data_IF_567570399124
#
_entry.id   IF_567570399124
#
_cell.length_a   1.000
_cell.length_b   1.000
_cell.length_c   1.000
_cell.angle_alpha   90.00
_cell.angle_beta   90.00
_cell.angle_gamma   90.00
#
_symmetry.space_group_name_H-M   'P 1'
#
loop_
_entity.id
_entity.type
_entity.pdbx_description
1 polymer ?
#
# COMPACT_ATOMS: atom_id res chain seq x y z
N UNK A 1 18.28 32.94 9.54
CA UNK A 1 19.09 32.07 8.99
C UNK A 1 18.34 30.58 9.08
N UNK A 2 18.00 29.91 8.23
CA UNK A 2 16.97 28.62 7.89
C UNK A 2 17.24 27.75 9.29
N UNK A 3 17.06 26.92 9.58
CA UNK A 3 17.32 25.55 11.00
C UNK A 3 17.61 24.75 10.36
N UNK A 4 18.73 23.68 10.70
CA UNK A 4 19.26 22.61 9.41
C UNK A 4 17.98 21.85 9.89
N UNK A 5 18.39 21.03 8.53
CA UNK A 5 16.59 20.15 8.34
C UNK A 5 17.98 18.52 7.73
N UNK A 6 17.17 17.60 7.56
CA UNK A 6 18.07 16.44 7.01
C UNK A 6 16.89 15.91 6.04
N UNK A 7 17.26 15.20 4.65
CA UNK A 7 16.87 14.65 4.08
C UNK A 7 17.76 13.24 3.96
N UNK A 8 17.19 11.87 3.90
CA UNK A 8 17.38 10.52 3.81
C UNK A 8 16.54 9.70 3.10
N UNK A 9 17.49 8.92 2.26
CA UNK A 9 17.45 8.15 1.13
C UNK A 9 17.68 6.72 1.56
N UNK A 10 16.66 5.60 1.47
CA UNK A 10 16.69 4.23 1.99
C UNK A 10 16.86 3.72 0.50
N UNK A 11 18.16 3.13 0.30
CA UNK A 11 18.19 2.46 -0.65
C UNK A 11 18.41 1.12 -0.98
N UNK A 12 18.66 0.25 -1.71
CA UNK A 12 19.20 -1.38 -1.50
C UNK A 12 20.63 -1.46 -0.97
N UNK A 13 21.74 -0.80 -1.39
CA UNK A 13 22.81 -0.90 -0.95
C UNK A 13 23.11 -0.08 0.67
N UNK A 14 22.76 1.10 0.39
CA UNK A 14 22.76 2.27 1.21
C UNK A 14 21.95 3.31 1.46
N UNK A 15 22.15 3.75 2.78
CA UNK A 15 21.22 4.62 3.34
C UNK A 15 22.50 5.87 2.67
N UNK A 16 21.46 7.00 2.76
CA UNK A 16 21.84 8.18 1.97
C UNK A 16 21.34 9.19 3.03
N UNK A 17 22.01 10.19 4.19
CA UNK A 17 21.86 10.95 4.98
C UNK A 17 22.18 12.64 4.23
N UNK A 18 22.05 13.64 3.81
CA UNK A 18 21.86 14.82 3.57
C UNK A 18 21.46 15.91 4.82
N UNK A 19 22.24 16.65 5.72
CA UNK A 19 22.04 18.13 6.69
C UNK A 19 22.05 19.11 5.54
N UNK A 20 21.09 19.82 5.42
CA UNK A 20 21.28 21.37 5.19
C UNK A 20 21.16 22.17 6.28
N UNK A 21 22.56 22.95 6.03
CA UNK A 21 22.96 23.62 7.14
C UNK A 21 22.14 25.16 7.52
N UNK A 22 22.21 26.01 8.42
CA UNK A 22 21.70 27.48 8.21
C UNK A 22 21.68 28.10 7.24
N UNK A 23 23.29 28.36 6.60
CA UNK A 23 23.44 29.18 5.79
C UNK A 23 23.36 28.36 3.83
N UNK A 24 22.52 27.47 3.82
CA UNK A 24 22.11 26.87 2.61
C UNK A 24 23.14 25.57 2.23
N UNK A 25 24.21 25.60 2.65
CA UNK A 25 25.07 24.05 2.51
C UNK A 25 25.05 23.18 2.99
N UNK A 26 25.61 21.86 2.13
CA UNK A 26 25.08 20.98 2.79
C UNK A 26 25.98 19.71 3.27
N UNK A 27 25.83 18.96 4.34
CA UNK A 27 26.72 17.78 4.28
C UNK A 27 26.26 16.49 4.14
N UNK A 28 27.11 15.49 3.69
CA UNK A 28 26.00 14.42 3.67
C UNK A 28 27.34 13.09 4.29
N UNK A 29 26.54 11.95 4.87
CA UNK A 29 27.15 10.40 5.03
C UNK A 29 26.13 9.46 4.08
N UNK A 30 27.36 8.71 4.23
CA UNK A 30 26.37 7.26 3.49
C UNK A 30 27.09 5.98 4.76
N UNK A 31 25.69 4.88 4.65
CA UNK A 31 25.86 4.15 5.79
C UNK A 31 25.39 2.98 4.68
N UNK A 32 25.99 1.81 5.21
CA UNK A 32 25.14 0.25 4.29
C UNK A 32 23.70 0.20 5.24
N UNK A 33 22.75 -0.03 4.12
CA UNK A 33 21.91 -0.17 4.53
C UNK A 33 21.52 -1.85 5.38
N UNK A 34 20.69 -1.28 6.38
CA UNK A 34 20.34 -2.96 7.11
C UNK A 34 19.06 -3.05 6.68
N UNK A 35 18.71 -4.03 5.90
CA UNK A 35 17.94 -4.34 5.22
C UNK A 35 16.54 -4.73 5.85
N UNK A 36 17.07 -6.12 7.10
CA UNK A 36 16.07 -5.83 8.12
C UNK A 36 15.47 -5.46 9.02
N UNK A 37 16.16 -4.43 9.15
CA UNK A 37 16.43 -3.55 10.16
C UNK A 37 16.74 -1.62 9.65
N UNK A 38 15.64 -1.41 8.57
CA UNK A 38 16.34 0.17 7.65
C UNK A 38 16.26 1.18 8.58
N UNK A 39 15.38 1.08 9.51
CA UNK A 39 15.33 2.26 10.77
C UNK A 39 16.48 2.60 11.23
N UNK A 40 17.94 1.41 11.19
CA UNK A 40 18.75 1.31 12.12
C UNK A 40 19.82 1.99 11.70
N UNK A 41 19.86 1.77 10.04
CA UNK A 41 20.82 2.53 9.31
C UNK A 41 20.50 3.80 9.31
N UNK A 42 18.83 4.19 9.05
CA UNK A 42 18.96 5.69 8.93
C UNK A 42 19.18 6.49 10.32
N UNK A 43 19.16 5.74 12.11
CA UNK A 43 19.43 6.70 12.83
C UNK A 43 20.65 6.25 13.37
N UNK A 44 21.84 5.26 12.63
CA UNK A 44 22.69 5.54 12.55
C UNK A 44 23.45 6.66 11.83
N UNK A 45 22.85 7.09 10.23
CA UNK A 45 23.20 8.20 9.54
C UNK A 45 23.04 9.20 9.95
N UNK A 46 22.12 9.47 10.88
CA UNK A 46 21.27 11.02 11.33
C UNK A 46 22.15 11.27 12.50
N UNK A 47 22.81 10.16 13.13
CA UNK A 47 23.80 10.20 14.45
C UNK A 47 25.07 10.93 14.10
N UNK A 48 25.62 10.31 13.13
CA UNK A 48 26.40 10.01 12.47
C UNK A 48 27.14 11.85 11.66
N UNK A 49 25.80 11.91 10.71
CA UNK A 49 26.24 13.22 10.04
C UNK A 49 25.61 14.24 11.09
N UNK A 50 25.04 14.48 12.37
CA UNK A 50 24.85 15.24 13.80
C UNK A 50 26.15 15.32 14.42
N UNK A 51 26.77 14.36 14.96
CA UNK A 51 27.90 14.26 15.55
C UNK A 51 29.43 15.22 14.77
N UNK A 52 29.06 14.66 13.39
CA UNK A 52 30.31 14.89 12.18
C UNK A 52 30.29 16.86 12.28
N UNK A 53 29.20 17.24 12.30
CA UNK A 53 28.59 18.76 11.83
C UNK A 53 28.61 19.54 13.49
N UNK A 54 28.33 18.95 14.51
CA UNK A 54 28.66 19.63 15.49
C UNK A 54 27.16 20.18 16.08
N UNK A 55 25.95 19.93 15.62
CA UNK A 55 24.92 20.19 16.10
C UNK A 55 24.37 18.98 16.24
N UNK A 56 22.84 19.36 17.01
CA UNK A 56 22.06 18.51 17.60
C UNK A 56 20.54 17.95 17.02
N UNK A 57 20.11 17.02 17.76
CA UNK A 57 18.78 15.89 17.18
C UNK A 57 17.95 17.40 17.40
N UNK A 58 17.65 18.28 18.70
CA UNK A 58 17.07 19.82 18.97
C UNK A 58 17.17 20.31 18.33
N UNK A 59 18.19 20.98 17.01
CA UNK A 59 18.27 21.95 16.25
C UNK A 59 17.65 21.36 15.24
N UNK A 60 17.47 20.10 14.97
CA UNK A 60 16.76 19.59 13.61
C UNK A 60 15.19 20.04 13.79
N UNK A 61 14.79 20.79 12.88
CA UNK A 61 13.21 21.42 12.45
C UNK A 61 12.79 20.47 11.41
N UNK A 62 13.04 19.53 10.75
CA UNK A 62 12.48 18.43 9.94
C UNK A 62 13.48 17.44 9.33
N UNK A 63 12.77 16.41 8.81
CA UNK A 63 13.04 15.28 8.28
C UNK A 63 12.63 14.49 7.26
N UNK A 64 12.83 14.68 5.92
CA UNK A 64 12.06 14.37 5.19
C UNK A 64 12.65 12.86 4.60
N UNK A 65 12.19 11.75 4.62
CA UNK A 65 11.84 10.48 4.22
C UNK A 65 11.96 9.92 2.71
N UNK A 66 12.99 9.64 2.44
CA UNK A 66 12.40 8.61 0.64
C UNK A 66 13.17 7.39 1.12
N UNK A 67 12.80 6.70 0.89
CA UNK A 67 12.72 4.89 0.38
C UNK A 67 12.60 4.31 -0.56
N UNK A 68 13.35 3.75 -1.32
CA UNK A 68 12.85 2.64 -2.50
C UNK A 68 12.68 0.99 -1.89
N UNK A 69 12.34 1.13 -0.56
CA UNK A 69 12.22 -0.51 -0.13
C UNK A 69 10.63 -0.77 -0.76
N UNK A 70 9.56 0.05 -0.66
CA UNK A 70 8.17 -0.31 -1.16
C UNK A 70 8.13 -0.93 -2.40
N UNK A 71 8.67 0.18 -3.56
CA UNK A 71 8.98 -0.01 -4.95
C UNK A 71 9.81 -0.80 -4.91
N UNK A 72 11.02 -1.48 -4.54
CA UNK A 72 11.39 -2.97 -4.60
C UNK A 72 10.76 -4.38 -3.86
N UNK A 73 10.12 -4.24 -2.62
CA UNK A 73 9.29 -5.28 -2.58
C UNK A 73 8.24 -5.49 -3.45
N UNK A 74 7.37 -4.24 -4.21
CA UNK A 74 6.35 -4.54 -5.32
C UNK A 74 7.06 -5.46 -6.17
N UNK A 75 8.53 -5.17 -6.88
CA UNK A 75 9.18 -5.54 -7.96
C UNK A 75 9.48 -7.40 -7.66
N UNK A 76 9.46 -7.01 -6.78
CA UNK A 76 10.42 -8.67 -6.51
C UNK A 76 9.19 -9.76 -5.61
N UNK A 77 7.72 -8.88 -5.78
CA UNK A 77 6.65 -9.81 -4.90
C UNK A 77 6.69 -10.27 -3.75
N UNK A 78 7.43 -9.73 -2.94
CA UNK A 78 7.82 -9.84 -1.68
C UNK A 78 6.57 -9.05 -0.41
N UNK A 79 5.94 -9.33 0.27
CA UNK A 79 4.50 -8.90 1.05
C UNK A 79 4.00 -9.82 1.65
N UNK A 80 3.42 -9.06 2.22
CA UNK A 80 1.99 -9.45 3.12
C UNK A 80 1.27 -11.24 2.52
N UNK A 81 1.04 -11.77 2.45
CA UNK A 81 0.48 -12.84 2.14
C UNK A 81 -1.25 -11.87 2.06
N UNK A 82 -1.99 -11.46 0.62
CA UNK A 82 -2.69 -10.78 0.61
C UNK A 82 -4.27 -11.55 -0.27
N UNK A 83 -4.79 -11.37 0.20
CA UNK A 83 -6.84 -11.68 -0.37
C UNK A 83 -6.94 -10.12 -1.11
N UNK A 84 -7.97 -10.43 -2.00
CA UNK A 84 -8.91 -9.51 -2.79
C UNK A 84 -10.32 -10.06 -2.37
N UNK A 85 -11.35 -8.77 -1.55
CA UNK A 85 -12.68 -9.31 -1.64
C UNK A 85 -13.01 -7.95 -2.47
N UNK A 86 -14.26 -8.43 -3.24
CA UNK A 86 -14.71 -7.59 -4.76
C UNK A 86 -16.19 -7.99 -4.71
N UNK A 87 -17.03 -7.11 -5.13
CA UNK A 87 -18.43 -7.06 -5.80
C UNK A 87 -18.49 -8.01 -6.36
N UNK A 88 -19.22 -9.36 -6.44
CA UNK A 88 -19.56 -10.36 -6.63
C UNK A 88 -19.98 -10.31 -8.31
N UNK A 89 -19.52 -10.91 -9.53
CA UNK A 89 -19.05 -10.14 -10.68
C UNK A 89 -18.25 -10.11 -11.15
N UNK A 90 -17.39 -8.90 -10.22
CA UNK A 90 -16.15 -8.42 -10.24
C UNK A 90 -15.13 -8.95 -10.13
N UNK A 91 -14.19 -9.88 -9.55
CA UNK A 91 -13.49 -10.84 -9.30
C UNK A 91 -12.44 -10.61 -10.21
N UNK A 92 -12.45 -10.56 -11.31
CA UNK A 92 -11.43 -10.43 -12.76
C UNK A 92 -11.17 -8.83 -13.24
N UNK A 93 -12.00 -7.97 -12.62
CA UNK A 93 -11.10 -6.66 -12.81
C UNK A 93 -9.43 -6.47 -12.94
N UNK A 94 -8.66 -7.10 -11.77
CA UNK A 94 -7.72 -6.65 -11.80
C UNK A 94 -6.79 -7.41 -12.94
N UNK A 95 -7.49 -9.05 -13.48
CA UNK A 95 -6.73 -9.61 -14.60
C UNK A 95 -7.01 -8.94 -15.72
N UNK A 96 -8.38 -8.59 -15.97
CA UNK A 96 -9.02 -8.13 -17.33
C UNK A 96 -8.21 -6.70 -17.51
N UNK A 97 -8.05 -5.92 -16.63
CA UNK A 97 -7.49 -4.55 -17.01
C UNK A 97 -8.38 -3.58 -17.83
N UNK A 98 -7.59 -2.93 -18.21
CA UNK A 98 -8.57 -1.98 -19.22
C UNK A 98 -7.73 -2.43 -20.51
N UNK A 99 -8.17 -1.48 -21.79
CA UNK A 99 -7.72 -1.96 -22.96
C UNK A 99 -6.14 -1.06 -23.35
N UNK A 100 -5.33 -0.51 -21.98
CA UNK A 100 -4.04 0.06 -22.13
C UNK A 100 -2.96 -0.92 -22.42
N UNK A 101 -2.51 -0.63 -23.63
CA UNK A 101 -0.86 -1.17 -23.45
C UNK A 101 0.47 -0.60 -23.62
N UNK A 102 1.38 -0.97 -23.21
CA UNK A 102 2.70 -0.03 -22.80
C UNK A 102 2.89 -0.21 -24.66
N UNK A 103 3.17 -1.13 -25.23
CA UNK A 103 3.19 -1.73 -26.97
C UNK A 103 2.32 -1.85 -27.57
N UNK A 104 1.81 -0.79 -27.84
CA UNK A 104 0.55 -0.76 -28.64
C UNK A 104 0.61 -1.52 -30.01
N UNK A 105 1.53 -1.69 -30.48
CA UNK A 105 1.56 -2.53 -31.85
C UNK A 105 2.18 -3.96 -31.41
N UNK A 106 2.37 -4.38 -30.33
CA UNK A 106 2.36 -6.11 -30.39
C UNK A 106 1.63 -6.65 -29.90
N UNK A 107 0.79 -7.37 -31.37
CA UNK A 107 -0.22 -7.91 -30.48
C UNK A 107 0.02 -9.46 -30.14
N UNK A 108 0.95 -9.72 -29.87
CA UNK A 108 1.05 -10.93 -28.92
C UNK A 108 1.83 -10.55 -27.25
N UNK A 109 1.75 -9.52 -27.09
CA UNK A 109 1.95 -8.83 -25.68
C UNK A 109 1.68 -9.34 -24.81
N UNK A 110 2.84 -10.04 -23.81
CA UNK A 110 2.75 -10.28 -22.37
C UNK A 110 2.53 -9.81 -21.37
N UNK A 111 1.33 -9.62 -21.01
CA UNK A 111 1.11 -8.78 -19.46
C UNK A 111 1.11 -9.22 -18.31
N UNK A 112 2.17 -8.57 -17.57
CA UNK A 112 2.54 -8.98 -16.64
C UNK A 112 1.63 -9.67 -15.37
N UNK A 113 1.55 -11.24 -14.50
CA UNK A 113 0.30 -11.43 -14.07
C UNK A 113 0.17 -10.02 -12.84
N UNK A 114 -1.24 -10.31 -12.15
CA UNK A 114 -1.74 -9.44 -11.34
C UNK A 114 -1.17 -9.85 -9.95
N UNK A 115 -0.91 -9.01 -9.00
CA UNK A 115 -0.36 -9.19 -7.89
C UNK A 115 -1.01 -10.40 -6.97
N UNK A 116 -2.33 -10.34 -6.92
CA UNK A 116 -2.88 -11.21 -5.94
C UNK A 116 -3.64 -12.66 -7.21
N UNK A 117 -2.95 -13.51 -6.94
CA UNK A 117 -4.04 -14.70 -8.18
C UNK A 117 -5.27 -14.94 -7.88
N UNK A 118 -5.97 -15.37 -8.77
CA UNK A 118 -7.68 -15.68 -8.87
C UNK A 118 -7.89 -16.45 -7.89
N UNK A 119 -6.98 -17.17 -7.41
CA UNK A 119 -7.80 -17.63 -6.07
C UNK A 119 -7.63 -17.57 -4.74
N UNK A 120 -7.22 -16.35 -4.78
CA UNK A 120 -6.82 -15.07 -3.71
C UNK A 120 -7.53 -14.21 -3.65
N UNK A 121 -8.83 -14.68 -4.61
CA UNK A 121 -9.85 -13.26 -5.20
C UNK A 121 -10.84 -13.28 -4.52
N UNK A 122 -11.80 -13.18 -3.62
CA UNK A 122 -12.79 -13.39 -2.84
C UNK A 122 -14.15 -12.38 -3.36
N UNK A 123 -15.28 -12.82 -3.22
CA UNK A 123 -16.35 -11.99 -3.69
C UNK A 123 -17.19 -11.60 -2.56
N UNK A 124 -18.44 -11.17 -2.95
CA UNK A 124 -19.09 -10.83 -1.49
C UNK A 124 -20.82 -10.12 -2.52
N UNK A 125 -21.63 -11.13 -2.45
CA UNK A 125 -22.96 -10.28 -3.34
C UNK A 125 -23.57 -9.41 -2.21
N UNK A 126 -23.21 -8.31 -3.28
CA UNK A 126 -23.63 -6.75 -2.85
C UNK A 126 -23.53 -6.01 -3.79
N UNK A 127 -24.71 -5.01 -4.01
CA UNK A 127 -24.67 -3.72 -5.33
C UNK A 127 -24.65 -2.46 -4.51
N UNK A 128 -23.69 -1.66 -4.96
CA UNK A 128 -24.01 -0.15 -4.77
C UNK A 128 -24.32 0.24 -6.44
N UNK A 129 -24.55 1.15 -6.13
CA UNK A 129 -25.17 2.50 -8.00
C UNK A 129 -24.62 3.20 -8.29
N UNK A 130 -24.44 4.20 -8.99
CA UNK A 130 -23.19 4.84 -9.46
C UNK A 130 -23.74 6.37 -8.72
N UNK A 131 -24.87 6.43 -7.88
CA UNK A 131 -25.33 7.63 -7.36
C UNK A 131 -25.33 7.23 -6.06
N UNK A 132 -24.90 6.07 -5.66
CA UNK A 132 -24.61 5.51 -4.09
C UNK A 132 -25.67 4.75 -3.49
N UNK A 133 -26.89 4.43 -4.20
CA UNK A 133 -27.92 3.64 -4.24
C UNK A 133 -27.63 2.23 -3.54
N UNK A 134 -28.16 1.71 -2.36
CA UNK A 134 -28.00 0.44 -2.19
C UNK A 134 -28.82 -0.02 -3.73
N UNK A 135 -28.70 -1.10 -4.81
CA UNK A 135 -29.03 -1.67 -5.52
C UNK A 135 -29.07 -3.53 -5.40
N UNK A 136 -27.92 -3.72 -4.57
CA UNK A 136 -28.55 -5.39 -3.58
C UNK A 136 -28.01 -4.96 -1.93
N UNK A 137 -28.62 -5.55 -1.26
CA UNK A 137 -27.92 -5.63 0.16
C UNK A 137 -26.82 -6.16 0.68
N UNK A 138 -26.03 -5.65 1.51
CA UNK A 138 -24.87 -6.83 1.77
C UNK A 138 -25.12 -7.52 1.64
N UNK A 139 -24.56 -8.90 1.50
CA UNK A 139 -25.15 -9.98 2.00
C UNK A 139 -24.46 -10.95 3.57
N UNK A 140 -24.10 -10.61 4.30
CA UNK A 140 -23.44 -11.01 5.29
C UNK A 140 -23.04 -11.96 5.91
N UNK A 141 -24.12 -13.12 5.50
CA UNK A 141 -24.12 -14.48 5.46
C UNK A 141 -22.98 -15.03 4.88
N UNK A 142 -22.69 -14.58 3.21
CA UNK A 142 -21.90 -14.92 2.52
C UNK A 142 -20.86 -14.37 2.86
N UNK A 143 -20.74 -12.92 3.38
CA UNK A 143 -19.68 -12.13 3.83
C UNK A 143 -18.49 -12.74 4.88
N UNK A 144 -19.42 -13.40 5.47
CA UNK A 144 -19.02 -14.26 6.79
C UNK A 144 -18.08 -15.50 6.48
N UNK A 145 -18.93 -16.34 5.44
CA UNK A 145 -18.41 -17.52 4.73
C UNK A 145 -16.78 -17.18 4.24
N UNK A 146 -16.88 -15.80 3.18
CA UNK A 146 -15.54 -15.23 2.79
C UNK A 146 -14.90 -15.20 3.90
N UNK A 147 -14.90 -14.72 4.87
CA UNK A 147 -14.29 -14.23 6.55
C UNK A 147 -13.89 -16.01 6.91
N UNK A 148 -14.21 -16.50 7.06
CA UNK A 148 -13.98 -17.74 7.77
C UNK A 148 -12.93 -18.19 6.40
N UNK A 149 -13.40 -18.17 5.02
CA UNK A 149 -11.90 -19.21 4.06
C UNK A 149 -10.63 -18.04 4.40
N UNK A 150 -11.06 -16.81 4.55
CA UNK A 150 -10.06 -15.62 4.83
C UNK A 150 -8.70 -16.12 6.18
N UNK A 151 -9.61 -16.46 6.88
CA UNK A 151 -8.72 -16.79 8.51
C UNK A 151 -8.28 -18.05 8.31
N UNK A 152 -8.98 -19.33 7.31
CA UNK A 152 -8.54 -20.80 7.24
C UNK A 152 -7.47 -20.68 6.24
N UNK A 153 -7.05 -19.40 5.09
CA UNK A 153 -6.38 -19.76 4.33
C UNK A 153 -5.00 -18.50 5.17
N UNK A 154 -5.26 -18.22 6.19
CA UNK A 154 -3.84 -17.67 6.90
C UNK A 154 -3.35 -16.19 6.00
N UNK A 155 -4.26 -15.29 5.44
CA UNK A 155 -4.13 -14.38 4.92
C UNK A 155 -3.53 -12.85 6.14
N UNK A 156 -2.56 -12.23 6.02
CA UNK A 156 -2.46 -11.04 6.69
C UNK A 156 -2.41 -9.85 6.59
N UNK A 157 -3.15 -10.14 4.74
CA UNK A 157 -3.44 -8.54 4.87
C UNK A 157 -4.86 -9.15 3.95
N UNK A 158 -5.94 -7.93 3.88
CA UNK A 158 -7.06 -8.19 2.63
C UNK A 158 -7.37 -6.52 2.67
N UNK A 159 -7.28 -6.70 1.11
CA UNK A 159 -7.72 -5.93 0.37
C UNK A 159 -9.01 -5.78 -0.18
N UNK A 160 -10.03 -4.59 0.22
CA UNK A 160 -11.58 -4.40 -0.01
C UNK A 160 -11.75 -3.30 -0.88
N UNK A 161 -12.57 -4.18 -2.17
CA UNK A 161 -13.11 -3.28 -3.30
C UNK A 161 -13.87 -3.55 -4.06
N UNK A 162 -15.14 -2.40 -3.61
CA UNK A 162 -16.89 -2.75 -3.92
C UNK A 162 -16.66 -2.04 -5.06
N UNK A 163 -18.16 -1.84 -5.59
CA UNK A 163 -17.96 -1.46 -6.64
C UNK A 163 -18.58 0.23 -6.10
N UNK A 164 -18.20 1.21 -6.88
CA UNK A 164 -19.08 2.28 -6.37
C UNK A 164 -19.01 3.10 -4.85
N UNK A 165 -17.65 2.19 -4.19
CA UNK A 165 -17.37 2.52 -2.61
C UNK A 165 -17.03 3.78 -2.61
N UNK A 166 -16.30 4.26 -3.02
CA UNK A 166 -16.17 5.89 -3.52
C UNK A 166 -17.39 6.83 -3.04
N UNK A 167 -18.59 6.53 -3.42
CA UNK A 167 -19.86 6.66 -3.09
C UNK A 167 -20.30 6.59 -2.02
N UNK A 168 -20.72 5.53 -1.85
CA UNK A 168 -21.28 4.84 -0.84
C UNK A 168 -20.18 3.73 -0.05
N UNK A 169 -19.39 3.87 1.12
CA UNK A 169 -18.55 3.13 1.62
C UNK A 169 -19.17 2.07 2.56
N UNK A 170 -20.02 2.23 2.50
CA UNK A 170 -20.65 0.97 4.04
C UNK A 170 -20.64 -0.04 3.86
N UNK A 171 -20.50 -0.72 2.57
CA UNK A 171 -20.24 -2.37 2.48
C UNK A 171 -18.98 -2.61 2.45
N UNK A 172 -18.06 -1.52 2.62
CA UNK A 172 -16.54 -2.03 2.54
C UNK A 172 -16.33 -2.16 4.03
N UNK A 173 -16.85 -0.37 4.90
CA UNK A 173 -17.06 -0.88 6.24
C UNK A 173 -17.52 -2.06 6.80
N UNK A 174 -18.37 -2.31 6.67
CA UNK A 174 -19.17 -3.71 7.06
C UNK A 174 -18.62 -4.66 7.00
N UNK A 175 -17.90 -4.82 5.80
CA UNK A 175 -17.41 -6.40 5.40
C UNK A 175 -15.17 -6.18 6.67
N UNK A 176 -15.10 -4.98 6.61
CA UNK A 176 -13.90 -4.67 7.92
C UNK A 176 -14.27 -4.96 9.11
N UNK A 177 -15.65 -4.62 9.60
CA UNK A 177 -15.92 -5.11 10.78
C UNK A 177 -15.92 -6.34 10.95
N UNK A 178 -16.54 -6.94 10.23
CA UNK A 178 -16.83 -8.26 9.84
C UNK A 178 -15.57 -9.41 10.07
N UNK A 179 -14.65 -8.63 9.47
CA UNK A 179 -13.26 -9.20 9.77
C UNK A 179 -12.53 -9.07 10.60
N UNK A 180 -12.54 -7.41 11.16
CA UNK A 180 -11.83 -7.27 12.31
C UNK A 180 -11.85 -7.95 13.47
N UNK A 181 -13.22 -8.17 13.83
CA UNK A 181 -14.30 -9.18 14.63
C UNK A 181 -13.32 -10.50 14.60
N UNK A 182 -13.28 -11.02 13.85
CA UNK A 182 -12.56 -12.48 13.30
C UNK A 182 -11.17 -12.84 13.46
N UNK A 183 -10.45 -11.68 13.00
CA UNK A 183 -8.99 -11.61 12.72
C UNK A 183 -8.55 -10.18 13.14
N UNK A 184 -8.59 -9.96 14.68
CA UNK A 184 -7.92 -8.16 14.59
C UNK A 184 -6.45 -8.14 14.00
N UNK A 185 -5.84 -8.68 13.79
CA UNK A 185 -4.54 -8.87 13.23
C UNK A 185 -4.44 -8.80 11.85
N UNK A 186 -5.05 -8.81 11.08
CA UNK A 186 -5.31 -8.51 9.55
C UNK A 186 -5.37 -7.33 9.39
N UNK A 187 -4.14 -6.85 8.27
CA UNK A 187 -4.28 -5.58 7.83
C UNK A 187 -5.58 -5.67 6.93
N UNK A 188 -6.05 -4.25 7.21
CA UNK A 188 -7.31 -4.44 5.81
C UNK A 188 -7.54 -3.02 5.08
N UNK A 189 -7.24 -2.84 4.27
CA UNK A 189 -7.07 -1.54 3.04
C UNK A 189 -8.41 -1.78 2.46
N UNK A 190 -9.11 -0.60 2.58
CA UNK A 190 -10.83 0.20 1.84
C UNK A 190 -10.50 0.83 0.62
N UNK A 191 -10.40 0.34 -0.30
CA UNK A 191 -10.65 1.00 -1.47
C UNK A 191 -11.12 2.36 -1.55
N UNK A 192 -11.92 2.89 -0.78
CA UNK A 192 -12.77 4.34 -0.69
C UNK A 192 -11.63 4.91 0.51
N UNK A 193 -10.82 4.37 1.36
CA UNK A 193 -9.77 5.01 1.89
C UNK A 193 -8.66 5.68 1.31
N UNK A 194 -7.78 4.16 0.60
CA UNK A 194 -7.11 4.28 -0.18
C UNK A 194 -7.28 5.50 -1.21
N UNK A 195 -7.83 5.11 -2.25
CA UNK A 195 -8.01 6.16 -3.45
C UNK A 195 -9.80 5.87 -3.88
N UNK A 196 -10.37 6.58 -3.14
CA UNK A 196 -11.78 6.95 -3.22
C UNK A 196 -12.01 7.73 -4.91
N UNK A 197 -11.45 7.19 -5.77
CA UNK A 197 -11.77 7.26 -6.94
C UNK A 197 -12.73 6.53 -8.01
N UNK A 198 -13.39 6.92 -8.91
CA UNK A 198 -14.22 6.20 -9.89
C UNK A 198 -13.13 5.36 -10.72
N UNK A 199 -13.36 4.45 -11.29
CA UNK A 199 -12.90 3.48 -11.98
C UNK A 199 -11.62 2.07 -11.04
N UNK A 200 -12.75 1.16 -11.10
CA UNK A 200 -12.48 -0.12 -10.12
C UNK A 200 -10.92 -0.77 -10.22
N UNK A 201 -10.59 -0.78 -11.83
CA UNK A 201 -8.76 -1.35 -11.84
C UNK A 201 -7.84 -0.35 -11.62
N UNK A 202 -8.04 0.79 -11.40
CA UNK A 202 -7.11 2.08 -10.83
C UNK A 202 -7.17 1.85 -9.54
N UNK A 203 -8.35 1.68 -9.12
CA UNK A 203 -8.79 1.91 -7.31
C UNK A 203 -8.40 0.36 -7.11
N UNK A 204 -8.53 -0.65 -7.33
CA UNK A 204 -8.09 -2.20 -6.85
C UNK A 204 -6.73 -1.99 -6.76
N UNK A 205 -5.66 -1.49 -7.79
CA UNK A 205 -4.46 -1.84 -7.55
C UNK A 205 -3.62 -1.05 -6.59
#
# INVERSE_FOLDING_TARGET
>A
MSAPRIGVDVGGTFTDVALERPDGTFASIKVLTTHQRPEEAVLAGISAVIEREGTTLDEITQIIHGTTLATNALIERRGAKTALVTTAGFRDVIETRTESRFEQYDLNIVLPPPLIERKDRYVVPERIGARGEVLLTFDEQAARGVVARLVDGGYTSVAVGFMHSYRNPDHERRFRELLSEATPSTAVSLSCEVSPQMREFERFN
#
